data_IF_584091601401
#
_entry.id   IF_584091601401
#
_cell.length_a   1.000
_cell.length_b   1.000
_cell.length_c   1.000
_cell.angle_alpha   90.00
_cell.angle_beta   90.00
_cell.angle_gamma   90.00
#
_symmetry.space_group_name_H-M   'P 1'
#
loop_
_entity.id
_entity.type
_entity.pdbx_description
1 polymer ?
#
# COMPACT_ATOMS: atom_id res chain seq x y z
N UNK A 1 38.88 4.96 -1.69
CA UNK A 1 38.10 4.01 -2.66
C UNK A 1 37.15 3.28 -2.05
N UNK A 2 37.67 2.47 -0.89
CA UNK A 2 37.05 1.13 -0.36
C UNK A 2 35.83 1.59 0.56
N UNK A 3 36.13 3.02 1.18
CA UNK A 3 34.73 3.47 1.77
C UNK A 3 33.76 4.08 1.01
N UNK A 4 34.32 4.75 0.08
CA UNK A 4 32.95 5.01 -0.90
C UNK A 4 32.52 4.11 -1.23
N UNK A 5 32.37 3.22 -2.06
CA UNK A 5 31.65 1.90 -1.98
C UNK A 5 31.16 1.68 -1.40
N UNK A 6 31.45 1.45 -0.31
CA UNK A 6 30.63 0.79 1.33
C UNK A 6 29.50 1.60 1.55
N UNK A 7 29.71 3.57 1.38
CA UNK A 7 28.96 4.20 1.83
C UNK A 7 27.57 4.44 0.55
N UNK A 8 27.92 4.05 -0.87
CA UNK A 8 27.03 4.57 -1.55
C UNK A 8 26.27 2.88 -1.88
N UNK A 9 26.84 1.96 -1.38
CA UNK A 9 25.96 0.24 -1.07
C UNK A 9 25.10 0.80 0.23
N UNK A 10 25.71 1.56 0.90
CA UNK A 10 25.25 1.20 2.06
C UNK A 10 23.74 1.93 2.18
N UNK A 11 23.81 3.40 1.23
CA UNK A 11 22.29 4.34 1.02
C UNK A 11 21.56 3.62 0.15
N UNK A 12 21.99 2.73 -0.78
CA UNK A 12 21.08 1.97 -1.56
C UNK A 12 20.36 0.39 -0.97
N UNK A 13 20.82 0.54 -0.24
CA UNK A 13 20.21 -1.01 0.68
C UNK A 13 19.28 -0.21 2.30
N UNK A 14 19.91 0.79 2.65
CA UNK A 14 18.95 1.50 3.79
C UNK A 14 17.43 1.89 2.62
N UNK A 15 17.90 2.72 1.55
CA UNK A 15 16.80 2.91 0.65
C UNK A 15 15.61 1.85 0.09
N UNK A 16 16.17 0.03 0.56
CA UNK A 16 15.60 -0.93 0.25
C UNK A 16 15.11 -1.16 1.43
N UNK A 17 15.64 -1.09 2.55
CA UNK A 17 14.75 -1.37 3.69
C UNK A 17 13.81 -0.44 4.08
N UNK A 18 13.95 0.90 3.48
CA UNK A 18 12.86 2.29 3.55
C UNK A 18 11.63 2.00 2.59
N UNK A 19 12.02 0.98 1.63
CA UNK A 19 11.18 1.04 0.55
C UNK A 19 10.04 -0.52 1.33
N UNK A 20 10.67 -1.60 1.72
CA UNK A 20 10.02 -1.80 1.98
C UNK A 20 8.88 -2.42 3.54
N UNK A 21 8.93 -1.43 3.90
CA UNK A 21 7.40 -1.10 5.21
C UNK A 21 6.82 -0.19 5.01
N UNK A 22 6.13 -0.37 3.89
CA UNK A 22 4.52 0.30 3.77
C UNK A 22 3.72 -0.73 3.41
N UNK A 23 4.17 -1.70 4.18
CA UNK A 23 2.90 -2.99 4.63
C UNK A 23 1.53 -2.69 5.73
N UNK A 24 0.93 -1.34 5.43
CA UNK A 24 0.52 -0.73 6.32
C UNK A 24 -0.20 -1.54 7.07
N UNK A 25 -0.28 -0.97 8.37
CA UNK A 25 -0.74 -1.63 9.37
C UNK A 25 -2.20 -0.71 9.90
N UNK A 26 -3.27 -1.46 9.92
CA UNK A 26 -4.18 -0.89 10.30
C UNK A 26 -4.53 -0.80 11.68
N UNK A 27 -4.66 0.29 12.63
CA UNK A 27 -4.87 0.48 13.51
C UNK A 27 -6.44 -0.14 14.01
N UNK A 28 -6.70 -1.13 14.79
CA UNK A 28 -7.90 -1.70 15.03
C UNK A 28 -8.19 -0.36 16.13
N UNK A 29 -9.62 -0.04 16.81
CA UNK A 29 -9.88 0.63 17.17
C UNK A 29 -9.41 0.56 18.80
N UNK A 30 -9.22 -0.87 19.16
CA UNK A 30 -8.97 -1.57 20.61
C UNK A 30 -7.27 -1.53 20.54
N UNK A 31 -6.19 -0.92 19.69
CA UNK A 31 -4.85 -0.22 19.60
C UNK A 31 -4.15 -1.82 19.57
N UNK A 32 -4.82 -2.66 18.55
CA UNK A 32 -3.72 -3.65 18.64
C UNK A 32 -3.10 -3.74 16.97
N UNK A 33 -1.88 -4.30 16.89
CA UNK A 33 -1.49 -4.33 15.16
C UNK A 33 -1.51 -5.35 14.71
N UNK A 34 -2.54 -5.43 13.38
CA UNK A 34 -2.18 -6.61 13.11
C UNK A 34 -1.81 -6.19 11.99
N UNK A 35 -0.57 -7.82 11.96
CA UNK A 35 0.31 -7.90 10.04
C UNK A 35 -1.24 -8.29 9.29
N UNK A 36 -0.79 -7.22 8.15
CA UNK A 36 -1.59 -7.21 7.27
C UNK A 36 -1.65 -8.38 6.24
N UNK A 37 -2.12 -9.22 6.45
CA UNK A 37 -1.90 -10.25 5.94
C UNK A 37 -3.17 -11.32 6.09
N UNK A 38 -4.29 -10.43 5.93
CA UNK A 38 -5.51 -11.19 6.20
C UNK A 38 -6.65 -9.77 5.24
N UNK A 39 -6.12 -9.14 4.15
CA UNK A 39 -6.85 -8.67 3.36
C UNK A 39 -8.28 -8.94 2.82
N UNK A 40 -8.58 -10.32 2.65
CA UNK A 40 -9.80 -10.74 2.45
C UNK A 40 -10.59 -10.91 4.06
N UNK A 41 -10.07 -10.82 5.49
CA UNK A 41 -11.18 -10.22 6.40
C UNK A 41 -11.23 -9.29 6.38
N UNK A 42 -10.95 -7.75 5.34
CA UNK A 42 -11.18 -7.00 5.57
C UNK A 42 -12.57 -6.42 4.30
N UNK A 43 -12.31 -7.42 3.25
CA UNK A 43 -13.85 -7.54 2.39
C UNK A 43 -14.81 -8.25 2.84
N UNK A 44 -14.36 -9.77 3.91
CA UNK A 44 -15.26 -10.53 4.30
C UNK A 44 -16.25 -9.80 5.71
N UNK A 45 -15.14 -9.70 6.43
CA UNK A 45 -15.62 -9.13 8.21
C UNK A 45 -17.02 -8.50 8.15
N UNK A 46 -17.17 -7.88 6.96
CA UNK A 46 -18.55 -6.48 7.38
C UNK A 46 -18.28 -5.91 8.67
N UNK A 47 -17.05 -4.93 8.41
CA UNK A 47 -16.47 -4.18 9.12
C UNK A 47 -17.67 -3.03 8.93
N UNK A 48 -18.58 -2.62 9.24
CA UNK A 48 -19.80 -1.74 9.28
C UNK A 48 -18.62 -0.48 9.73
N UNK A 49 -18.11 0.07 8.41
CA UNK A 49 -17.76 1.28 8.44
C UNK A 49 -18.81 2.55 8.73
N UNK A 50 -18.95 2.54 10.55
CA UNK A 50 -19.87 3.79 10.88
C UNK A 50 -19.16 4.92 10.36
N UNK A 51 -19.76 5.24 9.41
CA UNK A 51 -20.25 6.58 9.32
C UNK A 51 -20.26 7.19 10.09
N UNK A 52 -19.63 8.05 10.40
CA UNK A 52 -19.82 9.24 11.34
C UNK A 52 -20.69 10.12 10.90
N UNK A 53 -21.96 9.95 11.57
CA UNK A 53 -23.27 11.03 10.89
C UNK A 53 -24.21 10.16 9.63
N UNK A 54 -25.11 9.35 10.03
CA UNK A 54 -26.55 9.69 10.23
C UNK A 54 -26.82 11.00 8.93
N UNK A 55 -26.88 10.09 7.54
CA UNK A 55 -27.86 10.22 6.61
C UNK A 55 -28.78 9.57 6.44
N UNK A 56 -29.67 9.66 6.16
CA UNK A 56 -30.62 8.94 5.15
C UNK A 56 -31.12 9.53 3.88
N UNK A 57 -30.15 8.59 3.04
CA UNK A 57 -30.08 8.44 1.56
C UNK A 57 -29.27 8.05 0.78
N UNK A 58 -27.96 7.55 1.38
CA UNK A 58 -26.47 6.88 0.96
C UNK A 58 -26.92 5.26 0.44
N UNK A 59 -27.81 4.91 -0.24
CA UNK A 59 -27.97 4.22 -0.94
C UNK A 59 -27.59 4.46 -2.37
N UNK A 60 -25.94 3.87 -2.45
CA UNK A 60 -25.54 3.74 -3.20
C UNK A 60 -26.10 2.23 -4.22
N UNK A 61 -27.31 2.64 -4.98
CA UNK A 61 -28.04 1.76 -5.79
C UNK A 61 -27.05 1.33 -6.60
N UNK A 62 -26.04 0.43 -6.42
CA UNK A 62 -25.33 -0.65 -7.28
C UNK A 62 -26.72 -1.81 -6.78
N UNK A 63 -27.74 -1.74 -7.75
CA UNK A 63 -28.56 -2.87 -7.91
C UNK A 63 -29.37 -2.92 -7.22
N UNK A 64 -31.04 -2.22 -7.21
CA UNK A 64 -32.21 -2.05 -6.57
C UNK A 64 -32.52 -3.89 -6.78
N UNK A 65 -32.21 -4.30 -5.22
CA UNK A 65 -32.92 -5.38 -5.07
C UNK A 65 -34.23 -5.47 -4.42
N UNK A 66 -35.38 -5.68 -5.55
CA UNK A 66 -36.54 -7.19 -4.92
C UNK A 66 -35.71 -8.31 -4.71
N UNK A 67 -34.81 -7.87 -3.91
CA UNK A 67 -34.88 -8.33 -2.42
C UNK A 67 -33.77 -9.79 -2.13
N UNK A 68 -33.55 -10.42 -3.20
CA UNK A 68 -32.40 -11.58 -2.90
C UNK A 68 -30.76 -11.81 -3.40
N UNK A 69 -30.63 -11.37 -5.20
CA UNK A 69 -29.29 -11.84 -5.81
C UNK A 69 -28.13 -11.63 -5.14
N UNK A 70 -27.48 -10.52 -4.51
CA UNK A 70 -26.29 -10.18 -4.82
C UNK A 70 -25.55 -9.24 -3.94
N UNK A 71 -25.87 -9.39 -2.58
CA UNK A 71 -25.31 -9.11 -1.34
C UNK A 71 -24.23 -10.11 -0.90
N UNK A 72 -23.28 -10.02 -0.35
CA UNK A 72 -22.99 -11.19 0.72
C UNK A 72 -23.49 -11.91 1.60
N UNK A 73 -25.02 -11.24 1.89
CA UNK A 73 -25.76 -11.69 3.26
C UNK A 73 -27.01 -12.05 2.95
N UNK A 74 -27.18 -12.18 1.64
CA UNK A 74 -28.51 -12.73 0.96
C UNK A 74 -28.08 -14.22 0.27
N UNK A 75 -26.09 -13.95 -0.02
CA UNK A 75 -25.86 -15.47 -0.25
C UNK A 75 -25.63 -16.20 0.96
N UNK A 76 -25.65 -15.70 1.84
CA UNK A 76 -25.68 -16.38 3.34
C UNK A 76 -26.84 -16.72 4.06
N UNK A 77 -28.24 -15.79 3.77
CA UNK A 77 -29.53 -16.47 4.15
C UNK A 77 -29.88 -18.02 2.86
N UNK A 78 -29.19 -18.02 1.41
CA UNK A 78 -29.86 -18.60 0.92
C UNK A 78 -28.64 -19.84 1.00
N UNK A 79 -27.23 -20.11 1.18
CA UNK A 79 -26.37 -21.08 0.96
C UNK A 79 -25.42 -20.42 1.95
N UNK A 80 -24.92 -19.46 2.61
CA UNK A 80 -24.13 -19.27 3.84
C UNK A 80 -22.59 -19.33 2.69
N UNK A 81 -22.46 -19.07 1.51
CA UNK A 81 -21.05 -18.98 0.86
C UNK A 81 -20.33 -17.41 1.28
N UNK A 82 -21.23 -16.70 1.54
CA UNK A 82 -20.14 -15.29 2.09
C UNK A 82 -19.68 -15.81 3.42
N UNK A 83 -20.20 -16.13 4.63
CA UNK A 83 -19.83 -16.26 5.49
C UNK A 83 -18.71 -17.70 5.52
N UNK A 84 -18.78 -18.53 4.71
CA UNK A 84 -17.71 -19.12 3.93
C UNK A 84 -16.32 -18.92 3.66
N UNK A 85 -16.24 -18.01 2.93
CA UNK A 85 -15.38 -17.03 2.40
C UNK A 85 -15.29 -16.19 3.94
N UNK A 86 -15.80 -15.30 4.58
CA UNK A 86 -15.30 -14.86 5.78
C UNK A 86 -14.38 -15.89 6.87
N UNK A 87 -14.90 -16.89 7.06
CA UNK A 87 -13.86 -17.66 7.50
C UNK A 87 -13.12 -18.90 7.02
N UNK A 88 -12.76 -18.61 6.00
CA UNK A 88 -11.44 -19.18 5.30
C UNK A 88 -11.97 -20.51 4.77
N UNK A 89 -12.99 -20.92 4.71
CA UNK A 89 -13.54 -21.67 4.20
C UNK A 89 -13.49 -22.77 2.86
N UNK A 90 -12.34 -22.52 2.38
CA UNK A 90 -12.26 -22.83 1.32
C UNK A 90 -12.66 -23.84 0.26
N UNK A 91 -12.56 -25.52 0.76
CA UNK A 91 -13.28 -26.87 1.13
C UNK A 91 -14.67 -26.62 0.62
N UNK A 92 -15.59 -26.30 1.69
CA UNK A 92 -16.64 -25.58 1.97
C UNK A 92 -17.57 -24.85 0.71
N UNK A 93 -16.57 -23.38 0.33
CA UNK A 93 -16.83 -22.89 -0.57
C UNK A 93 -16.61 -23.58 -1.64
N UNK A 94 -15.88 -24.54 -2.37
CA UNK A 94 -15.94 -24.83 -3.64
C UNK A 94 -17.49 -25.81 -3.89
N UNK A 95 -17.28 -26.66 -2.39
CA UNK A 95 -18.63 -27.70 -2.97
C UNK A 95 -19.46 -27.46 -2.88
N UNK A 96 -20.03 -26.27 -2.50
CA UNK A 96 -21.47 -25.55 -1.72
C UNK A 96 -21.76 -24.93 -3.62
N UNK A 97 -20.91 -24.22 -4.04
CA UNK A 97 -20.90 -23.32 -5.51
C UNK A 97 -20.79 -24.09 -6.38
N UNK A 98 -20.36 -25.44 -5.94
CA UNK A 98 -20.50 -25.94 -7.30
C UNK A 98 -21.96 -27.03 -7.10
N UNK A 99 -22.24 -27.15 -6.31
CA UNK A 99 -23.51 -27.98 -6.03
C UNK A 99 -24.92 -27.11 -6.36
N UNK A 100 -24.36 -25.55 -6.53
CA UNK A 100 -25.81 -24.79 -6.66
C UNK A 100 -25.55 -24.38 -8.22
N UNK A 101 -24.57 -24.58 -8.95
CA UNK A 101 -24.43 -24.21 -10.27
C UNK A 101 -24.95 -25.83 -10.92
N UNK A 102 -24.54 -26.82 -9.96
CA UNK A 102 -25.12 -28.00 -11.41
C UNK A 102 -26.57 -28.53 -10.58
N UNK A 103 -27.16 -27.31 -9.60
CA UNK A 103 -28.94 -27.67 -9.43
C UNK A 103 -30.05 -27.21 -10.44
N UNK A 104 -30.87 -28.08 -10.00
CA UNK A 104 -32.33 -27.62 -10.58
C UNK A 104 -32.52 -26.46 -10.31
N UNK A 105 -32.93 -25.10 -11.37
CA UNK A 105 -33.57 -23.86 -10.95
C UNK A 105 -34.89 -23.89 -9.96
N UNK A 106 -34.76 -23.21 -8.82
CA UNK A 106 -36.18 -23.39 -7.98
C UNK A 106 -37.02 -22.91 -8.44
N UNK A 107 -38.26 -23.38 -8.38
CA UNK A 107 -39.56 -23.11 -8.45
C UNK A 107 -39.94 -21.36 -8.46
N UNK A 108 -40.85 -21.05 -9.53
CA UNK A 108 -40.96 -19.38 -9.31
C UNK A 108 -39.99 -18.40 -9.85
N UNK A 109 -38.14 -18.99 -10.16
CA UNK A 109 -37.63 -18.41 -10.93
C UNK A 109 -37.65 -17.91 -12.10
N UNK A 110 -36.97 -16.75 -12.17
CA UNK A 110 -36.69 -16.60 -14.03
C UNK A 110 -35.32 -17.46 -14.45
N UNK A 111 -34.77 -17.54 -15.53
CA UNK A 111 -34.12 -18.10 -16.37
C UNK A 111 -32.73 -17.05 -16.55
N UNK A 112 -33.38 -15.93 -16.13
CA UNK A 112 -32.22 -14.43 -16.03
C UNK A 112 -31.77 -14.49 -14.74
N UNK A 113 -32.84 -15.01 -13.84
CA UNK A 113 -32.21 -14.62 -12.13
C UNK A 113 -31.87 -16.29 -11.89
N UNK A 114 -31.96 -17.11 -12.42
CA UNK A 114 -31.19 -18.09 -11.85
C UNK A 114 -30.03 -18.30 -12.36
N UNK A 115 -29.23 -18.02 -13.73
CA UNK A 115 -27.94 -17.50 -14.84
C UNK A 115 -27.18 -16.53 -13.89
N UNK A 116 -27.85 -15.74 -13.01
CA UNK A 116 -27.40 -14.37 -12.07
C UNK A 116 -26.66 -15.54 -10.92
N UNK A 117 -27.38 -16.12 -10.22
CA UNK A 117 -26.78 -16.68 -8.99
C UNK A 117 -26.07 -17.85 -9.40
N UNK A 118 -26.03 -18.73 -10.44
CA UNK A 118 -25.08 -19.55 -10.97
C UNK A 118 -23.37 -18.86 -11.51
N UNK A 119 -23.69 -17.34 -11.82
CA UNK A 119 -22.48 -16.57 -12.06
C UNK A 119 -21.64 -15.83 -10.81
N UNK A 120 -22.70 -15.88 -9.90
CA UNK A 120 -22.30 -15.68 -8.84
C UNK A 120 -21.48 -16.95 -7.75
N UNK A 121 -21.77 -18.05 -7.86
CA UNK A 121 -21.23 -19.24 -7.65
C UNK A 121 -19.72 -19.09 -8.11
N UNK A 122 -19.69 -19.14 -9.51
CA UNK A 122 -18.68 -19.12 -10.30
C UNK A 122 -17.27 -18.64 -9.42
N UNK A 123 -17.76 -17.02 -9.06
CA UNK A 123 -16.92 -16.48 -8.37
C UNK A 123 -16.28 -17.30 -7.05
N UNK A 124 -17.62 -17.62 -6.12
CA UNK A 124 -16.95 -18.27 -4.87
C UNK A 124 -16.25 -19.24 -5.05
N UNK A 125 -16.84 -20.44 -5.84
CA UNK A 125 -16.12 -21.42 -6.45
C UNK A 125 -14.25 -21.29 -6.52
N UNK A 126 -14.46 -19.94 -7.23
CA UNK A 126 -13.00 -19.55 -7.77
C UNK A 126 -12.07 -18.76 -6.04
N UNK A 127 -12.93 -18.33 -5.71
CA UNK A 127 -11.97 -18.44 -4.94
C UNK A 127 -11.93 -18.68 -3.01
N UNK A 128 -12.42 -19.90 -3.66
CA UNK A 128 -12.32 -20.96 -2.48
C UNK A 128 -11.50 -21.51 -2.80
N UNK A 129 -10.62 -21.77 -4.39
CA UNK A 129 -9.28 -21.98 -4.87
C UNK A 129 -8.35 -21.27 -4.41
N UNK A 130 -8.60 -19.97 -4.54
CA UNK A 130 -7.79 -18.95 -4.01
C UNK A 130 -7.05 -19.37 -2.56
N UNK A 131 -8.33 -19.78 -1.71
CA UNK A 131 -8.35 -19.76 -0.05
C UNK A 131 -7.43 -20.86 0.13
N UNK A 132 -7.36 -22.12 -0.54
CA UNK A 132 -6.81 -23.45 -0.70
C UNK A 132 -5.10 -23.20 -1.13
N UNK A 133 -5.10 -22.00 -2.19
CA UNK A 133 -3.97 -21.56 -2.24
C UNK A 133 -3.36 -22.56 -3.58
N UNK A 134 -4.71 -22.97 -4.19
CA UNK A 134 -4.70 -23.34 -5.57
C UNK A 134 -4.37 -22.44 -6.47
N UNK A 135 -3.85 -21.44 -6.67
CA UNK A 135 -3.84 -20.31 -7.45
C UNK A 135 -3.96 -20.26 -8.92
N UNK A 136 -3.87 -21.57 -9.58
CA UNK A 136 -3.19 -21.74 -11.01
C UNK A 136 -4.70 -22.06 -11.34
N UNK A 137 -5.81 -23.06 -10.50
CA UNK A 137 -7.22 -23.30 -10.73
C UNK A 137 -8.26 -21.74 -10.24
N UNK A 138 -7.72 -21.09 -9.41
CA UNK A 138 -7.98 -19.93 -8.69
C UNK A 138 -8.00 -18.68 -9.95
N UNK A 139 -6.99 -18.58 -10.99
CA UNK A 139 -6.73 -17.69 -11.96
C UNK A 139 -7.79 -18.20 -12.99
N UNK A 140 -7.67 -19.95 -13.33
CA UNK A 140 -8.67 -20.18 -14.18
C UNK A 140 -10.00 -20.11 -14.08
N UNK A 141 -10.48 -19.93 -13.05
CA UNK A 141 -11.86 -19.76 -12.44
C UNK A 141 -12.30 -18.12 -12.63
N UNK A 142 -11.14 -17.43 -12.10
CA UNK A 142 -11.82 -16.06 -11.89
C UNK A 142 -11.67 -15.53 -13.17
N UNK A 143 -11.06 -16.11 -14.37
CA UNK A 143 -10.55 -14.97 -15.46
C UNK A 143 -12.09 -15.92 -16.10
N UNK A 144 -12.82 -16.68 -16.04
CA UNK A 144 -13.46 -17.37 -16.48
C UNK A 144 -15.17 -16.58 -16.33
N UNK A 145 -15.10 -16.56 -14.72
CA UNK A 145 -16.03 -15.27 -13.91
C UNK A 145 -16.29 -14.47 -14.40
N UNK A 146 -15.06 -13.82 -14.90
CA UNK A 146 -14.93 -11.80 -15.36
C UNK A 146 -15.29 -12.06 -17.35
N UNK A 147 -14.83 -12.83 -17.56
CA UNK A 147 -15.23 -12.87 -19.02
C UNK A 147 -16.89 -13.05 -19.17
N UNK A 148 -17.73 -14.37 -18.11
CA UNK A 148 -18.69 -14.54 -18.72
C UNK A 148 -19.44 -13.43 -17.88
N UNK A 149 -19.16 -12.83 -16.66
CA UNK A 149 -19.73 -11.16 -16.14
C UNK A 149 -19.54 -10.19 -17.28
N UNK A 150 -18.89 -9.96 -17.91
CA UNK A 150 -18.74 -8.74 -19.26
C UNK A 150 -19.94 -8.99 -20.18
N UNK A 151 -19.96 -10.07 -20.23
CA UNK A 151 -21.24 -11.10 -21.42
C UNK A 151 -22.79 -10.90 -20.34
N UNK A 152 -22.73 -11.43 -19.53
CA UNK A 152 -23.85 -11.19 -18.65
C UNK A 152 -24.18 -9.66 -18.25
N UNK A 153 -22.93 -9.06 -18.33
CA UNK A 153 -23.68 -6.89 -18.44
C UNK A 153 -24.78 -6.49 -19.38
N UNK A 154 -24.54 -6.93 -20.44
CA UNK A 154 -25.96 -6.95 -21.10
C UNK A 154 -27.20 -7.48 -21.01
N UNK A 155 -27.23 -7.95 -20.55
CA UNK A 155 -28.43 -8.54 -19.58
C UNK A 155 -29.31 -7.90 -18.61
N UNK A 156 -28.62 -6.32 -18.39
CA UNK A 156 -29.05 -5.38 -17.36
C UNK A 156 -30.15 -4.36 -17.94
N UNK A 157 -31.54 -3.92 -17.45
CA UNK A 157 -31.47 -3.16 -18.13
C UNK A 157 -31.39 -1.68 -17.57
N UNK A 158 -30.94 -1.94 -16.39
CA UNK A 158 -30.53 -0.28 -15.71
C UNK A 158 -29.15 -0.67 -15.43
N UNK A 159 -28.44 0.82 -16.08
CA UNK A 159 -26.81 0.81 -15.93
C UNK A 159 -26.77 1.32 -14.95
N UNK A 160 -26.33 1.50 -13.68
CA UNK A 160 -26.26 2.30 -12.30
C UNK A 160 -25.43 2.88 -12.83
N UNK A 161 -24.30 3.16 -13.41
CA UNK A 161 -23.66 3.95 -13.28
C UNK A 161 -23.43 4.60 -15.01
N UNK A 162 -24.00 5.37 -15.20
CA UNK A 162 -24.38 5.94 -16.69
C UNK A 162 -22.88 6.04 -17.62
N UNK A 163 -22.97 4.97 -18.61
CA UNK A 163 -21.75 5.82 -19.99
C UNK A 163 -19.97 5.01 -19.49
N UNK A 164 -20.20 4.67 -18.31
CA UNK A 164 -19.09 3.77 -17.86
C UNK A 164 -18.16 2.46 -18.64
N UNK A 165 -17.56 2.71 -19.40
CA UNK A 165 -16.61 1.51 -20.36
C UNK A 165 -15.22 1.93 -20.39
N UNK A 166 -14.79 0.40 -20.19
CA UNK A 166 -13.49 0.55 -20.16
C UNK A 166 -12.72 -0.48 -21.45
N UNK A 167 -11.28 -0.73 -21.52
CA UNK A 167 -11.30 -1.92 -21.63
C UNK A 167 -10.52 -3.07 -20.90
N UNK A 168 -11.20 -4.66 -21.17
CA UNK A 168 -11.03 -5.29 -20.23
C UNK A 168 -9.74 -6.24 -20.48
N UNK A 169 -8.95 -6.57 -20.20
CA UNK A 169 -7.34 -6.84 -19.71
C UNK A 169 -7.15 -8.64 -20.11
N UNK A 170 -8.69 -9.34 -19.33
CA UNK A 170 -8.89 -10.63 -19.33
C UNK A 170 -9.32 -11.17 -20.78
N UNK A 171 -10.26 -10.67 -20.80
CA UNK A 171 -11.19 -10.54 -22.52
C UNK A 171 -10.71 -9.91 -23.30
N UNK A 172 -10.10 -8.99 -23.78
CA UNK A 172 -9.24 -8.26 -24.57
C UNK A 172 -9.86 -6.72 -25.36
N UNK A 173 -11.31 -6.85 -24.77
CA UNK A 173 -12.08 -6.25 -25.59
C UNK A 173 -13.02 -4.80 -24.53
N UNK A 174 -13.59 -4.11 -25.17
CA UNK A 174 -14.07 -3.05 -24.74
C UNK A 174 -15.59 -3.69 -23.86
N UNK A 175 -15.90 -3.00 -22.95
CA UNK A 175 -16.74 -3.31 -21.70
C UNK A 175 -17.31 -2.43 -21.77
N UNK A 176 -19.03 -1.50 -23.12
CA UNK A 176 -19.33 -0.61 -23.02
C UNK A 176 -20.44 -0.38 -21.63
N UNK A 177 -20.54 -1.44 -21.34
CA UNK A 177 -21.81 -0.91 -19.88
C UNK A 177 -21.24 -1.22 -18.83
N UNK A 178 -19.91 -0.67 -18.41
CA UNK A 178 -19.31 -1.90 -17.12
C UNK A 178 -19.91 -0.79 -15.54
N UNK A 179 -20.34 0.19 -15.83
CA UNK A 179 -21.91 0.39 -14.53
C UNK A 179 -22.49 -0.32 -14.36
N UNK A 180 -23.19 -1.31 -15.16
CA UNK A 180 -23.83 -2.55 -15.04
C UNK A 180 -23.19 -3.65 -14.58
N UNK A 181 -21.95 -3.57 -13.95
CA UNK A 181 -21.30 -4.81 -13.21
C UNK A 181 -21.17 -5.09 -12.29
N UNK A 182 -21.59 -6.59 -11.87
CA UNK A 182 -21.46 -6.85 -10.21
C UNK A 182 -20.47 -6.48 -9.19
N UNK A 183 -20.35 -5.70 -8.18
CA UNK A 183 -19.13 -5.51 -7.07
C UNK A 183 -18.70 -6.65 -6.87
N UNK A 184 -18.65 -8.21 -7.01
CA UNK A 184 -17.54 -9.45 -7.23
C UNK A 184 -17.11 -9.04 -8.71
N UNK A 185 -17.26 -8.31 -9.68
CA UNK A 185 -16.18 -8.05 -10.72
C UNK A 185 -14.98 -7.23 -10.53
N UNK A 186 -15.12 -6.34 -9.96
CA UNK A 186 -14.12 -5.57 -8.92
C UNK A 186 -13.35 -6.59 -7.90
N UNK A 187 -13.85 -7.15 -7.09
CA UNK A 187 -13.30 -7.82 -6.40
C UNK A 187 -12.61 -9.32 -6.72
N UNK A 188 -13.37 -9.57 -8.12
CA UNK A 188 -12.27 -10.68 -9.01
C UNK A 188 -11.53 -10.37 -9.86
N UNK A 189 -11.12 -9.10 -10.41
CA UNK A 189 -10.43 -8.30 -10.80
C UNK A 189 -9.32 -7.90 -9.80
N UNK A 190 -9.31 -7.73 -8.70
CA UNK A 190 -8.32 -7.55 -7.28
C UNK A 190 -7.50 -8.88 -7.18
N UNK A 191 -8.61 -9.64 -6.48
CA UNK A 191 -8.08 -11.34 -6.61
C UNK A 191 -7.60 -12.12 -7.68
N UNK A 192 -7.97 -12.01 -8.77
CA UNK A 192 -6.94 -12.27 -9.60
C UNK A 192 -5.64 -11.77 -9.92
N UNK A 193 -5.67 -10.07 -10.11
CA UNK A 193 -4.32 -9.39 -9.89
C UNK A 193 -3.35 -10.12 -8.44
N UNK A 194 -3.99 -10.14 -7.26
CA UNK A 194 -2.94 -11.17 -6.49
C UNK A 194 -2.79 -12.39 -6.29
N UNK A 195 -3.96 -12.95 -7.30
CA UNK A 195 -3.45 -14.84 -7.95
C UNK A 195 -2.45 -14.87 -8.30
N UNK A 196 -2.12 -13.81 -9.01
CA UNK A 196 -0.70 -14.21 -10.75
C UNK A 196 0.22 -13.03 -9.45
N UNK A 197 -0.03 -12.71 -8.88
CA UNK A 197 1.42 -12.06 -8.27
C UNK A 197 1.75 -13.18 -6.92
N UNK A 198 1.03 -13.99 -6.84
CA UNK A 198 1.88 -15.48 -5.94
C UNK A 198 1.74 -16.38 -6.89
N UNK A 199 2.33 -16.03 -8.12
CA UNK A 199 2.11 -17.16 -9.29
C UNK A 199 4.06 -16.25 -9.41
N UNK A 200 4.01 -15.26 -9.13
CA UNK A 200 5.15 -14.52 -9.87
C UNK A 200 4.79 -14.14 -11.67
N UNK A 201 3.64 -13.95 -11.65
CA UNK A 201 3.34 -13.44 -13.28
C UNK A 201 2.79 -11.56 -12.91
N UNK A 202 3.78 -11.09 -12.77
CA UNK A 202 3.96 -9.61 -12.19
C UNK A 202 2.71 -8.80 -13.58
N UNK A 203 3.31 -9.66 -14.77
CA UNK A 203 2.95 -8.71 -16.21
C UNK A 203 1.62 -9.18 -16.21
N UNK A 204 1.11 -10.63 -15.61
CA UNK A 204 -0.80 -10.67 -16.25
C UNK A 204 -1.25 -10.19 -15.31
N UNK A 205 -0.80 -9.80 -14.08
CA UNK A 205 -1.45 -8.74 -12.74
C UNK A 205 -1.86 -7.69 -12.98
N UNK A 206 -0.57 -6.89 -14.04
CA UNK A 206 -0.92 -5.92 -14.05
C UNK A 206 -1.61 -5.42 -15.21
N UNK A 207 -1.74 -6.00 -16.82
CA UNK A 207 -1.97 -5.86 -17.76
C UNK A 207 -3.72 -6.73 -17.71
N UNK A 208 -3.72 -7.70 -17.19
CA UNK A 208 -5.04 -8.49 -17.11
C UNK A 208 -5.85 -7.86 -15.64
N UNK A 209 -5.78 -7.52 -14.69
CA UNK A 209 -6.06 -7.38 -13.78
C UNK A 209 -6.23 -5.65 -13.13
N UNK A 210 -4.76 -5.41 -12.51
CA UNK A 210 -4.81 -3.74 -11.87
C UNK A 210 -4.91 -2.69 -12.33
N UNK A 211 -4.37 -2.87 -13.58
CA UNK A 211 -4.55 -1.64 -14.77
C UNK A 211 -6.23 -1.29 -15.29
N UNK A 212 -6.64 -2.86 -15.45
CA UNK A 212 -7.93 -2.34 -15.69
C UNK A 212 -8.94 -2.23 -14.71
N UNK A 213 -8.81 -2.82 -13.41
CA UNK A 213 -9.44 -1.83 -11.90
C UNK A 213 -9.62 -0.97 -11.53
N UNK A 214 -7.71 -0.33 -12.17
CA UNK A 214 -7.70 1.24 -11.80
C UNK A 214 -8.54 1.92 -12.63
N UNK A 215 -8.73 1.77 -14.52
CA UNK A 215 -9.46 2.11 -14.99
C UNK A 215 -10.55 2.42 -15.15
N UNK A 216 -11.48 1.46 -14.51
CA UNK A 216 -12.76 0.97 -14.31
C UNK A 216 -13.73 1.68 -13.17
N UNK A 217 -12.31 1.60 -11.87
CA UNK A 217 -12.34 2.03 -10.64
C UNK A 217 -12.73 3.84 -10.78
N UNK A 218 -12.09 4.68 -11.54
CA UNK A 218 -11.93 5.83 -11.81
C UNK A 218 -13.15 6.29 -13.13
N UNK A 219 -13.23 5.57 -13.90
CA UNK A 219 -14.88 5.78 -14.80
C UNK A 219 -15.64 5.97 -13.65
N UNK A 220 -16.05 4.62 -12.86
CA UNK A 220 -17.22 4.32 -12.18
C UNK A 220 -17.01 5.62 -11.60
N UNK A 221 -16.23 6.45 -10.72
CA UNK A 221 -16.35 7.34 -9.92
C UNK A 221 -16.77 8.65 -10.54
N UNK A 222 -16.15 8.52 -11.85
CA UNK A 222 -16.32 9.69 -12.38
C UNK A 222 -17.57 9.95 -12.81
N UNK A 223 -18.34 9.11 -12.99
CA UNK A 223 -19.40 9.54 -14.10
C UNK A 223 -20.88 9.04 -12.67
N UNK A 224 -20.07 8.22 -11.43
CA UNK A 224 -21.41 8.14 -10.64
C UNK A 224 -21.57 9.58 -9.28
N UNK A 225 -20.30 10.27 -9.49
CA UNK A 225 -20.24 11.38 -8.05
C UNK A 225 -19.53 10.55 -6.87
N UNK A 226 -19.67 8.58 -6.99
CA UNK A 226 -18.90 8.18 -5.53
C UNK A 226 -17.97 8.01 -5.77
N UNK A 227 -17.12 8.32 -4.67
CA UNK A 227 -15.79 8.16 -4.61
C UNK A 227 -15.48 7.01 -4.16
N UNK A 228 -16.04 6.10 -3.46
CA UNK A 228 -16.24 4.98 -2.82
C UNK A 228 -15.26 4.26 -3.73
N UNK A 229 -15.85 3.86 -5.38
CA UNK A 229 -15.21 3.22 -6.24
C UNK A 229 -13.44 3.16 -6.38
N UNK A 230 -12.75 3.95 -5.91
CA UNK A 230 -11.22 4.79 -5.67
C UNK A 230 -10.87 3.83 -4.66
N UNK A 231 -11.36 3.23 -3.96
CA UNK A 231 -10.75 1.91 -3.15
C UNK A 231 -10.67 1.16 -3.93
N UNK A 232 -10.93 0.57 -4.25
CA UNK A 232 -10.47 -0.87 -5.46
C UNK A 232 -9.62 -0.93 -5.92
N UNK A 233 -9.47 0.81 -6.87
CA UNK A 233 -8.08 1.02 -7.60
C UNK A 233 -7.27 1.36 -6.62
N UNK A 234 -7.11 2.11 -5.75
CA UNK A 234 -5.95 1.99 -4.58
C UNK A 234 -5.64 1.08 -3.86
N UNK A 235 -6.10 0.15 -3.26
CA UNK A 235 -5.71 -1.18 -2.84
C UNK A 235 -4.89 -1.96 -3.89
N UNK A 236 -5.08 -2.15 -5.50
CA UNK A 236 -4.27 -2.98 -6.40
C UNK A 236 -3.09 -1.73 -6.77
N UNK A 237 -2.95 -0.41 -6.65
CA UNK A 237 -2.10 -0.06 -7.06
C UNK A 237 -0.85 -0.28 -5.93
N UNK A 238 -1.49 -0.49 -4.75
CA UNK A 238 -0.72 -0.49 -4.01
C UNK A 238 -0.06 -2.00 -3.70
N UNK A 239 -0.83 -3.05 -4.08
CA UNK A 239 -0.67 -4.27 -3.89
C UNK A 239 1.01 -4.58 -5.02
N UNK A 240 0.07 -3.67 -6.26
CA UNK A 240 1.39 -3.96 -7.22
C UNK A 240 2.47 -3.08 -6.97
N UNK A 241 2.77 -2.02 -6.33
CA UNK A 241 3.81 -0.95 -6.25
C UNK A 241 4.93 -1.81 -5.09
N UNK A 242 4.18 -2.30 -4.29
CA UNK A 242 4.57 -3.36 -2.91
C UNK A 242 5.14 -4.50 -3.67
N UNK A 243 5.07 -5.59 -4.58
CA UNK A 243 4.99 -6.79 -5.36
C UNK A 243 6.30 -6.10 -6.12
N UNK A 244 6.42 -4.87 -7.37
CA UNK A 244 7.30 -4.74 -7.81
C UNK A 244 8.53 -4.47 -7.07
N UNK A 245 8.56 -3.26 -5.96
CA UNK A 245 9.40 -3.33 -4.51
C UNK A 245 9.84 -4.27 -4.15
N UNK A 246 9.40 -5.18 -3.85
CA UNK A 246 9.66 -6.98 -3.04
C UNK A 246 10.52 -7.48 -4.57
N UNK A 247 10.18 -7.31 -5.53
CA UNK A 247 10.56 -7.72 -7.04
C UNK A 247 12.11 -7.01 -7.04
N UNK A 248 12.68 -5.66 -6.63
CA UNK A 248 13.30 -4.85 -6.42
C UNK A 248 13.31 -4.01 -8.12
N UNK A 249 12.37 -4.23 -9.04
CA UNK A 249 11.62 -3.42 -9.88
C UNK A 249 11.32 -2.02 -9.37
N UNK A 250 12.52 -1.18 -8.97
CA UNK A 250 11.99 0.11 -8.49
C UNK A 250 11.13 0.93 -9.51
N UNK A 251 11.71 0.62 -10.63
CA UNK A 251 10.57 1.81 -11.57
C UNK A 251 9.38 1.35 -11.60
N UNK A 252 9.23 0.09 -11.73
CA UNK A 252 7.85 -0.17 -11.83
C UNK A 252 6.46 0.36 -10.66
N UNK A 253 7.59 -0.13 -9.42
CA UNK A 253 7.16 0.35 -8.18
C UNK A 253 6.72 1.90 -8.34
N UNK A 254 7.70 2.70 -8.45
CA UNK A 254 7.27 4.00 -8.55
C UNK A 254 6.53 4.57 -9.40
N UNK A 255 6.30 3.95 -10.63
CA UNK A 255 5.08 4.58 -11.24
C UNK A 255 3.71 3.37 -10.93
N UNK A 256 3.57 2.57 -10.41
CA UNK A 256 2.40 2.51 -9.49
C UNK A 256 2.39 3.19 -8.22
N UNK A 257 3.45 3.48 -7.41
CA UNK A 257 3.17 4.60 -6.50
C UNK A 257 2.68 6.00 -6.74
N UNK A 258 3.18 6.47 -7.98
CA UNK A 258 2.93 8.05 -8.33
C UNK A 258 1.13 7.72 -8.67
N UNK A 259 0.90 7.05 -9.47
CA UNK A 259 -0.86 6.52 -9.87
C UNK A 259 -1.57 6.74 -8.66
N UNK A 260 -0.70 5.87 -7.87
CA UNK A 260 -1.65 5.95 -6.43
C UNK A 260 -1.89 7.06 -6.16
N UNK A 261 -0.58 7.83 -5.44
CA UNK A 261 -0.90 9.41 -5.29
C UNK A 261 -1.68 9.98 -6.07
N UNK A 262 -1.58 9.94 -7.47
CA UNK A 262 -2.76 10.76 -8.40
C UNK A 262 -4.48 10.15 -8.12
N UNK A 263 -4.35 8.93 -8.00
CA UNK A 263 -5.95 8.49 -7.74
C UNK A 263 -6.49 8.85 -6.65
N UNK A 264 -5.53 8.98 -5.31
CA UNK A 264 -5.71 9.03 -3.80
C UNK A 264 -6.14 10.63 -3.56
N UNK A 265 -5.47 12.03 -5.01
CA UNK A 265 -5.99 13.16 -4.15
C UNK A 265 -7.14 13.38 -5.40
N UNK A 266 -6.99 12.76 -6.18
CA UNK A 266 -9.01 12.48 -7.03
C UNK A 266 -9.73 11.93 -6.31
N UNK A 267 -9.63 10.98 -5.34
CA UNK A 267 -10.10 10.42 -4.16
C UNK A 267 -11.14 11.74 -3.46
N UNK A 268 -9.76 12.36 -3.07
CA UNK A 268 -10.07 13.37 -1.87
C UNK A 268 -10.34 14.57 -2.65
N UNK A 269 -10.79 15.17 -3.80
CA UNK A 269 -10.92 16.20 -4.21
C UNK A 269 -9.93 17.37 -4.83
N UNK A 270 -8.69 16.57 -5.31
CA UNK A 270 -7.42 17.39 -5.19
C UNK A 270 -7.07 18.07 -3.56
N UNK A 271 -7.49 17.63 -3.01
CA UNK A 271 -6.90 17.77 -1.55
C UNK A 271 -6.32 16.82 -1.12
N UNK A 272 -4.83 17.05 -0.60
CA UNK A 272 -3.75 15.72 0.14
C UNK A 272 -4.48 14.76 1.11
N UNK A 273 -4.30 13.72 0.96
CA UNK A 273 -4.33 12.67 2.14
C UNK A 273 -3.45 11.98 2.54
N UNK A 274 -3.18 11.24 3.43
CA UNK A 274 -2.05 9.98 4.34
C UNK A 274 -2.06 9.30 3.31
N UNK A 275 -3.07 8.66 2.30
CA UNK A 275 -2.61 7.85 1.15
C UNK A 275 -1.82 8.45 -0.06
N UNK A 276 -2.08 9.61 -0.11
CA UNK A 276 -1.29 10.47 -1.03
C UNK A 276 0.29 10.91 -0.57
N UNK A 277 0.06 11.21 0.61
CA UNK A 277 1.17 11.68 1.20
C UNK A 277 2.25 10.69 1.20
N UNK A 278 2.00 9.25 1.74
CA UNK A 278 2.14 7.90 1.71
C UNK A 278 3.04 7.40 0.50
N UNK A 279 2.43 7.68 -0.76
CA UNK A 279 2.71 7.16 -1.90
C UNK A 279 3.66 8.47 -2.18
N UNK A 280 3.38 9.41 -2.39
CA UNK A 280 4.85 10.39 -2.78
C UNK A 280 5.82 10.33 -1.95
N UNK A 281 5.95 9.78 -0.55
CA UNK A 281 7.01 9.86 -0.41
C UNK A 281 7.85 8.15 -0.90
N UNK A 282 7.20 7.27 -1.03
CA UNK A 282 7.42 6.34 -1.82
C UNK A 282 8.36 6.47 -2.91
N UNK A 283 7.55 7.12 -3.90
CA UNK A 283 8.13 7.25 -5.35
C UNK A 283 9.30 8.13 -4.56
N UNK A 284 9.50 8.69 -3.94
CA UNK A 284 10.86 9.97 -3.45
C UNK A 284 11.72 8.33 -3.13
N UNK A 285 11.43 7.76 -2.36
CA UNK A 285 11.99 6.65 -1.84
C UNK A 285 12.57 5.69 -3.02
N UNK A 286 11.71 5.42 -3.95
CA UNK A 286 11.80 4.64 -5.32
C UNK A 286 12.86 5.18 -6.24
N UNK A 287 13.18 6.80 -6.17
CA UNK A 287 13.83 7.52 -7.37
C UNK A 287 15.48 6.96 -6.07
N UNK A 288 15.73 6.61 -4.95
CA UNK A 288 16.82 7.17 -4.55
C UNK A 288 16.94 6.03 -4.69
N UNK A 289 16.47 4.54 -4.37
CA UNK A 289 16.62 3.18 -4.91
C UNK A 289 16.90 3.01 -6.56
N UNK A 290 16.37 4.12 -7.12
CA UNK A 290 16.97 3.77 -8.85
C UNK A 290 18.61 4.78 -9.41
N UNK A 291 18.82 4.72 -8.13
CA UNK A 291 20.49 6.05 -7.93
C UNK A 291 20.05 7.51 -8.20
N UNK A 292 18.30 7.76 -8.31
CA UNK A 292 18.55 9.00 -9.33
C UNK A 292 17.93 9.81 -7.88
N UNK A 293 18.67 10.27 -6.54
CA UNK A 293 19.16 10.97 -5.58
C UNK A 293 18.81 12.69 -5.72
N UNK A 294 19.05 13.25 -7.24
CA UNK A 294 18.14 14.34 -7.31
C UNK A 294 17.39 14.51 -7.73
N UNK A 295 16.50 13.33 -8.55
CA UNK A 295 15.56 13.44 -8.75
C UNK A 295 14.49 13.47 -7.17
N UNK A 296 14.85 12.57 -6.40
CA UNK A 296 14.33 12.47 -5.28
C UNK A 296 14.09 13.70 -4.36
N UNK A 297 15.18 14.37 -4.65
CA UNK A 297 15.21 15.72 -3.42
C UNK A 297 13.96 16.77 -3.85
N UNK A 298 13.69 16.86 -5.18
CA UNK A 298 12.40 17.45 -5.53
C UNK A 298 11.54 17.03 -4.86
N UNK A 299 10.99 15.40 -4.67
CA UNK A 299 10.15 15.35 -3.70
C UNK A 299 10.02 15.67 -2.46
N UNK A 300 10.79 15.65 -1.58
CA UNK A 300 11.13 15.91 -0.29
C UNK A 300 11.02 17.44 0.10
N UNK A 301 11.87 18.09 -0.68
CA UNK A 301 12.18 19.79 -0.37
C UNK A 301 10.88 20.40 -0.36
N UNK A 302 10.27 20.58 -0.71
CA UNK A 302 9.29 21.20 -0.53
C UNK A 302 8.65 21.43 0.88
N UNK A 303 8.05 19.98 1.49
CA UNK A 303 7.63 19.88 2.77
C UNK A 303 8.63 19.94 4.17
N UNK A 304 10.37 19.65 3.66
CA UNK A 304 11.50 20.58 4.58
C UNK A 304 11.75 21.70 4.34
N UNK A 305 11.40 22.42 3.70
CA UNK A 305 11.66 23.99 3.39
C UNK A 305 10.34 24.84 3.75
N UNK A 306 9.27 24.42 3.78
CA UNK A 306 8.16 25.13 4.30
C UNK A 306 8.37 24.97 5.75
N UNK A 307 8.90 23.86 6.63
CA UNK A 307 8.60 23.52 7.83
C UNK A 307 9.98 24.15 8.30
N UNK A 308 11.39 24.81 7.46
CA UNK A 308 12.54 25.02 7.95
C UNK A 308 12.53 26.97 7.67
N UNK A 309 11.40 27.41 7.00
CA UNK A 309 10.94 28.69 6.62
C UNK A 309 10.54 29.32 8.36
N UNK A 310 9.26 28.42 8.71
CA UNK A 310 8.42 28.73 9.55
C UNK A 310 9.23 28.48 11.19
N UNK A 311 10.23 27.97 11.05
CA UNK A 311 10.93 27.71 12.42
C UNK A 311 12.02 28.52 12.76
N UNK A 312 12.98 28.74 11.68
CA UNK A 312 13.80 29.43 11.58
C UNK A 312 13.55 30.90 12.48
N UNK A 313 12.51 31.57 12.23
CA UNK A 313 11.34 32.30 12.42
C UNK A 313 12.00 32.78 14.07
N UNK A 314 11.82 31.12 14.77
CA UNK A 314 11.65 31.64 16.08
C UNK A 314 12.39 31.18 16.80
N UNK A 315 13.50 30.67 16.55
CA UNK A 315 14.80 30.45 17.16
C UNK A 315 14.76 29.36 17.71
N UNK A 316 13.45 28.32 17.41
CA UNK A 316 13.74 26.71 17.68
C UNK A 316 13.16 25.83 16.24
N UNK A 317 14.25 25.80 15.83
CA UNK A 317 14.01 25.42 14.65
C UNK A 317 13.51 23.56 14.93
N UNK A 318 13.71 22.66 15.90
CA UNK A 318 13.47 21.36 16.72
C UNK A 318 12.09 21.19 17.08
N UNK A 319 11.14 21.87 17.27
CA UNK A 319 10.15 21.87 18.26
C UNK A 319 8.80 21.84 17.58
N UNK A 320 7.64 21.10 17.15
CA UNK A 320 7.10 21.34 16.66
C UNK A 320 5.84 22.68 17.35
N UNK A 321 5.07 23.76 16.90
CA UNK A 321 4.19 24.53 17.64
C UNK A 321 3.01 23.99 17.75
N UNK A 322 2.72 24.28 18.98
CA UNK A 322 1.19 23.68 20.11
C UNK A 322 0.16 23.89 18.08
N UNK A 323 -0.70 23.20 17.93
CA UNK A 323 -1.60 23.17 16.72
C UNK A 323 -1.16 24.12 15.48
N UNK A 324 -0.08 23.63 14.98
CA UNK A 324 0.39 23.71 14.30
C UNK A 324 0.18 22.81 12.77
N UNK A 325 0.35 21.69 12.77
CA UNK A 325 0.31 20.76 11.66
C UNK A 325 -0.49 19.52 12.22
N UNK A 326 -1.53 19.16 11.56
CA UNK A 326 -2.46 17.93 11.37
C UNK A 326 -1.27 16.82 11.42
N UNK A 327 -1.90 15.74 11.46
CA UNK A 327 -0.86 14.77 11.57
C UNK A 327 -0.28 14.03 10.83
N UNK A 328 -1.72 14.24 9.46
CA UNK A 328 -1.04 13.51 7.96
C UNK A 328 0.05 14.41 7.90
N UNK A 329 0.33 15.93 7.74
CA UNK A 329 1.25 16.65 7.30
C UNK A 329 2.51 16.10 8.23
N UNK A 330 2.19 15.96 9.41
CA UNK A 330 3.07 15.77 10.28
C UNK A 330 3.91 14.64 9.77
N UNK A 331 3.35 13.65 9.63
CA UNK A 331 3.53 12.60 8.66
C UNK A 331 4.86 12.83 7.52
N UNK A 332 3.90 13.23 6.39
CA UNK A 332 4.77 14.23 5.30
C UNK A 332 5.95 14.66 5.51
N UNK A 333 5.84 15.26 6.75
CA UNK A 333 7.01 16.50 6.65
C UNK A 333 8.71 15.59 7.32
N UNK A 334 7.90 14.54 8.48
CA UNK A 334 8.60 13.81 8.88
C UNK A 334 9.76 12.58 7.83
N UNK A 335 8.73 12.18 7.06
CA UNK A 335 8.77 11.30 5.95
C UNK A 335 10.07 12.08 5.18
N UNK A 336 9.13 13.40 4.47
CA UNK A 336 10.17 14.19 3.83
C UNK A 336 11.79 14.19 4.70
N UNK A 337 11.78 14.44 5.55
CA UNK A 337 13.50 14.61 6.46
C UNK A 337 13.89 13.29 6.37
N UNK A 338 13.38 12.73 6.23
CA UNK A 338 14.06 10.98 6.11
C UNK A 338 13.94 10.98 4.90
N UNK A 339 13.73 11.69 3.74
CA UNK A 339 13.87 11.28 2.83
C UNK A 339 15.19 12.43 2.23
N UNK A 340 14.95 13.04 2.62
CA UNK A 340 16.31 14.31 2.43
C UNK A 340 17.53 13.74 3.05
N UNK A 341 17.26 13.15 4.40
CA UNK A 341 18.96 12.50 4.78
C UNK A 341 19.21 11.40 4.36
N UNK A 342 18.42 10.22 3.50
CA UNK A 342 18.95 9.66 2.36
C UNK A 342 19.53 10.25 1.17
N UNK A 343 18.80 11.12 0.62
CA UNK A 343 19.27 12.12 -0.93
C UNK A 343 20.83 12.48 0.12
N UNK A 344 21.08 13.34 0.62
CA UNK A 344 22.41 13.60 1.94
C UNK A 344 23.28 12.37 2.04
N UNK A 345 22.86 11.50 2.49
CA UNK A 345 23.69 10.47 2.34
C UNK A 345 24.28 9.46 1.32
N UNK A 346 23.35 9.76 0.22
CA UNK A 346 23.83 8.77 -0.79
C UNK A 346 24.62 9.99 -1.64
N UNK A 347 24.44 11.16 -1.37
CA UNK A 347 25.65 12.12 -2.11
C UNK A 347 26.61 12.26 -1.44
N UNK A 348 27.02 11.95 -0.05
CA UNK A 348 28.43 12.36 0.99
C UNK A 348 29.19 11.79 0.10
N UNK A 349 30.70 12.92 0.50
CA UNK A 349 32.17 12.59 0.60
C UNK A 349 32.18 12.77 1.54
N UNK A 350 32.00 13.54 2.58
CA UNK A 350 32.93 14.68 3.56
C UNK A 350 31.81 14.50 4.85
N UNK A 351 32.77 14.72 5.64
CA UNK A 351 31.96 14.68 7.69
C UNK A 351 30.91 15.91 7.55
N UNK A 352 30.92 16.84 6.85
CA UNK A 352 29.82 17.76 6.68
C UNK A 352 28.95 17.67 6.08
N UNK A 353 28.96 16.91 5.07
CA UNK A 353 27.54 16.14 4.23
C UNK A 353 27.20 15.05 5.06
N UNK A 354 27.55 14.50 5.93
CA UNK A 354 26.92 13.56 6.93
C UNK A 354 26.35 14.40 7.96
N UNK A 355 26.89 15.06 8.18
CA UNK A 355 26.24 16.44 9.19
C UNK A 355 24.79 16.85 8.88
N UNK A 356 25.12 16.83 7.84
CA UNK A 356 23.71 17.48 7.22
C UNK A 356 22.39 16.32 7.07
N UNK A 357 22.91 14.60 6.33
CA UNK A 357 22.31 13.90 6.50
C UNK A 357 21.81 13.78 7.93
N UNK A 358 22.59 14.02 8.61
CA UNK A 358 22.10 13.43 10.17
C UNK A 358 21.56 14.32 11.08
N UNK A 359 21.40 15.45 10.92
CA UNK A 359 20.66 16.77 10.81
C UNK A 359 19.06 16.38 10.54
N UNK A 360 19.13 16.14 9.26
CA UNK A 360 17.81 15.69 8.58
C UNK A 360 16.70 14.45 9.27
N UNK A 361 17.72 13.54 9.71
CA UNK A 361 16.99 12.03 10.66
C UNK A 361 17.04 12.43 11.96
N UNK A 362 17.51 13.34 12.49
CA UNK A 362 17.21 13.78 14.12
C UNK A 362 16.31 14.95 14.00
N UNK A 363 15.80 16.06 12.76
CA UNK A 363 14.37 16.51 13.33
C UNK A 363 13.43 15.50 13.02
N UNK A 364 13.66 14.71 12.09
CA UNK A 364 12.29 13.23 11.69
C UNK A 364 12.00 13.23 13.34
N UNK A 365 13.15 12.51 13.81
CA UNK A 365 13.16 11.73 15.28
C UNK A 365 11.86 13.19 15.67
N UNK A 366 12.14 14.08 15.83
CA UNK A 366 11.74 15.09 16.56
C UNK A 366 10.63 15.77 16.08
N UNK A 367 9.86 15.49 15.58
CA UNK A 367 8.19 15.60 14.69
C UNK A 367 7.69 14.32 15.05
N UNK A 368 7.88 13.17 14.88
CA UNK A 368 6.57 12.24 15.01
C UNK A 368 7.24 11.34 15.72
N UNK A 369 6.80 11.45 17.04
CA UNK A 369 6.77 9.78 17.77
C UNK A 369 5.36 8.92 17.31
N UNK A 370 4.55 8.97 16.42
CA UNK A 370 3.53 7.80 16.51
C UNK A 370 3.70 7.12 15.65
N UNK A 371 4.50 6.67 14.73
CA UNK A 371 4.47 6.20 13.42
C UNK A 371 6.30 5.30 13.29
N UNK A 372 6.01 4.18 13.71
CA UNK A 372 6.75 3.22 13.92
C UNK A 372 7.76 2.69 12.53
N UNK A 373 7.31 2.99 11.64
CA UNK A 373 7.81 3.29 10.34
C UNK A 373 8.59 4.14 10.29
N UNK A 374 8.37 5.39 9.93
CA UNK A 374 8.63 7.00 9.73
C UNK A 374 9.82 6.68 11.36
N UNK A 375 9.52 6.28 12.30
CA UNK A 375 10.53 6.14 13.23
C UNK A 375 12.12 5.44 12.92
N UNK A 376 11.70 4.28 12.80
CA UNK A 376 12.83 2.75 12.56
C UNK A 376 13.29 3.47 11.59
N UNK A 377 12.67 4.19 10.21
CA UNK A 377 13.90 4.49 9.31
C UNK A 377 14.59 5.42 9.73
N UNK A 378 13.98 7.02 10.20
CA UNK A 378 14.75 7.60 10.74
C UNK A 378 16.15 7.37 11.97
N UNK A 379 15.88 6.45 12.77
CA UNK A 379 16.27 5.73 13.76
C UNK A 379 17.57 5.37 12.94
N UNK A 380 17.64 4.31 11.67
CA UNK A 380 18.56 3.72 11.01
C UNK A 380 19.40 4.60 10.56
N UNK A 381 18.60 5.72 9.86
CA UNK A 381 19.69 6.64 8.67
C UNK A 381 20.44 7.30 9.61
N UNK A 382 19.81 7.69 11.18
CA UNK A 382 20.57 8.51 12.25
C UNK A 382 21.57 7.41 12.83
N UNK A 383 21.72 6.21 13.25
CA UNK A 383 22.45 5.47 13.26
C UNK A 383 23.89 5.45 12.08
N UNK A 384 23.07 5.21 11.01
CA UNK A 384 24.17 5.28 10.14
C UNK A 384 25.07 6.42 9.74
N UNK A 385 24.35 7.67 10.08
CA UNK A 385 25.13 8.86 9.54
C UNK A 385 26.31 8.94 10.96
N UNK A 386 25.63 9.07 11.77
CA UNK A 386 26.56 9.07 13.28
C UNK A 386 27.65 8.43 12.88
N UNK A 387 27.83 7.11 12.64
CA UNK A 387 28.52 5.41 12.09
C UNK A 387 29.77 6.25 10.99
N UNK A 388 29.32 7.00 10.10
CA UNK A 388 30.16 7.64 9.03
C UNK A 388 30.57 8.81 9.49
N UNK A 389 29.85 9.51 10.14
CA UNK A 389 31.32 10.27 11.05
C UNK A 389 31.77 10.24 12.11
N UNK A 390 31.79 9.22 12.87
CA UNK A 390 32.28 8.49 13.54
C UNK A 390 33.88 8.01 12.38
N UNK A 391 33.70 7.54 11.56
CA UNK A 391 35.36 7.19 10.84
C UNK A 391 35.68 8.33 10.09
N UNK A 392 34.54 8.90 9.59
CA UNK A 392 35.25 10.65 8.64
C UNK A 392 35.96 11.58 10.34
N UNK A 393 36.00 11.29 11.05
CA UNK A 393 36.70 11.77 12.50
C UNK A 393 37.39 10.92 12.95
N UNK A 394 37.77 10.13 12.31
CA UNK A 394 39.39 8.96 12.87
C UNK A 394 40.28 9.59 13.49
N UNK A 395 40.84 10.93 12.77
CA UNK A 395 41.83 11.27 13.18
C UNK A 395 41.80 12.23 14.79
N UNK A 396 40.32 12.61 15.45
CA UNK A 396 39.72 12.63 16.41
C UNK A 396 39.16 12.33 17.54
N UNK A 397 39.94 11.39 18.20
CA UNK A 397 39.52 10.09 18.81
C UNK A 397 38.33 10.67 20.04
N UNK A 398 37.93 11.48 20.21
CA UNK A 398 36.94 12.17 21.41
C UNK A 398 35.61 12.45 20.43
N UNK A 399 35.84 13.19 19.60
CA UNK A 399 35.01 12.96 18.40
C UNK A 399 34.48 11.70 17.94
N UNK A 400 35.46 10.93 17.46
CA UNK A 400 34.44 9.65 16.82
C UNK A 400 34.13 8.97 18.14
N UNK A 401 34.46 8.40 19.22
CA UNK A 401 33.90 8.39 20.23
C UNK A 401 32.68 8.35 20.33
N UNK A 402 32.39 9.96 20.75
CA UNK A 402 31.09 10.18 20.52
C UNK A 402 29.86 10.02 19.54
N UNK A 403 29.95 10.29 18.43
CA UNK A 403 29.58 9.40 17.06
C UNK A 403 29.04 8.17 17.12
N UNK A 404 29.99 7.26 17.70
CA UNK A 404 30.02 5.70 17.50
C UNK A 404 28.85 5.69 18.71
N UNK A 405 29.22 6.11 20.04
CA UNK A 405 28.15 5.93 21.13
C UNK A 405 26.75 6.37 21.01
N UNK A 406 26.21 7.55 19.57
CA UNK A 406 25.44 8.01 19.44
C UNK A 406 24.62 6.95 18.25
N UNK A 407 25.47 6.24 17.34
CA UNK A 407 24.66 5.47 16.59
C UNK A 407 24.22 4.13 17.14
N UNK A 408 25.26 3.64 18.20
CA UNK A 408 24.77 2.73 19.38
C UNK A 408 23.40 3.31 19.87
N UNK A 409 23.52 4.27 20.47
CA UNK A 409 21.98 4.04 21.05
C UNK A 409 21.19 4.70 19.77
N UNK A 410 20.48 4.65 18.72
CA UNK A 410 19.81 4.80 17.71
C UNK A 410 19.53 3.43 17.55
N UNK A 411 20.67 2.67 16.79
CA UNK A 411 20.34 1.16 16.91
C UNK A 411 19.88 0.61 18.26
N UNK A 412 20.11 0.68 19.16
CA UNK A 412 19.44 0.18 20.53
C UNK A 412 18.07 0.27 20.29
N UNK A 413 17.77 1.83 20.26
CA UNK A 413 16.08 2.21 20.46
C UNK A 413 15.66 1.60 19.36
N UNK A 414 15.91 1.59 18.06
CA UNK A 414 15.58 0.80 17.10
C UNK A 414 15.31 -0.88 17.07
N UNK A 415 16.28 -1.44 17.70
CA UNK A 415 16.17 -2.95 17.93
C UNK A 415 15.19 -2.95 18.93
N UNK A 416 15.23 -2.44 20.35
CA UNK A 416 14.76 -2.49 21.33
C UNK A 416 12.85 -2.15 21.28
N UNK A 417 13.05 -0.91 20.48
CA UNK A 417 11.14 -0.16 21.06
C UNK A 417 10.91 -1.03 19.65
N UNK A 418 11.28 -0.99 18.28
CA UNK A 418 10.53 -1.15 17.15
C UNK A 418 11.32 -2.90 16.52
N UNK A 419 10.80 -3.84 16.94
CA UNK A 419 11.82 -4.82 16.54
C UNK A 419 11.26 -5.75 16.24
N UNK A 420 9.96 -5.21 15.24
CA UNK A 420 9.00 -5.69 14.24
C UNK A 420 9.03 -4.94 13.02
N UNK A 421 9.71 -4.24 12.96
CA UNK A 421 10.13 -2.94 11.86
C UNK A 421 11.45 -3.80 10.90
N UNK A 422 10.96 -3.66 9.40
CA UNK A 422 11.69 -4.18 8.01
C UNK A 422 13.38 -3.07 8.80
N UNK A 423 13.32 -1.97 8.98
CA UNK A 423 14.81 -1.55 9.65
C UNK A 423 15.74 -2.43 10.80
N UNK A 424 14.64 -2.77 11.55
CA UNK A 424 15.53 -3.41 12.92
C UNK A 424 16.10 -4.72 12.36
N UNK A 425 15.17 -5.37 11.06
CA UNK A 425 16.51 -6.33 10.24
C UNK A 425 17.15 -5.83 9.08
N UNK A 426 17.27 -4.85 8.84
CA UNK A 426 18.10 -4.19 7.48
C UNK A 426 19.95 -4.68 7.81
N UNK A 427 20.25 -5.58 6.49
CA UNK A 427 21.03 -5.99 6.42
C UNK A 427 22.78 -5.06 6.23
N UNK A 428 22.47 -3.75 6.37
CA UNK A 428 23.58 -2.95 6.70
C UNK A 428 23.41 -2.71 8.59
N UNK A 429 22.89 -2.79 9.41
CA UNK A 429 23.06 -3.32 10.81
C UNK A 429 24.54 -3.71 11.13
N UNK A 430 25.11 -5.27 10.47
CA UNK A 430 26.22 -5.53 10.76
C UNK A 430 27.68 -4.51 10.62
N UNK A 431 26.93 -3.80 9.63
CA UNK A 431 28.51 -3.21 8.86
C UNK A 431 28.39 -1.59 9.88
N UNK A 432 27.04 -1.28 10.52
CA UNK A 432 27.16 -0.06 10.82
C UNK A 432 27.96 -0.80 12.40
N UNK A 433 27.24 -1.48 12.88
CA UNK A 433 28.07 -2.27 14.16
C UNK A 433 29.44 -2.56 14.21
N UNK A 434 30.03 -2.33 13.24
CA UNK A 434 31.56 -3.39 12.79
C UNK A 434 32.13 -1.60 12.87
N UNK A 435 31.57 -0.87 12.38
CA UNK A 435 32.24 0.87 12.51
C UNK A 435 31.84 1.61 14.19
N UNK A 436 30.71 1.02 15.05
CA UNK A 436 30.89 1.41 16.05
C UNK A 436 31.79 0.87 16.37
N UNK A 437 32.17 -0.72 16.90
CA UNK A 437 32.65 -1.31 17.66
C UNK A 437 34.19 -0.96 17.49
N UNK A 438 34.81 -0.41 16.27
CA UNK A 438 36.24 0.00 15.85
C UNK A 438 36.63 1.68 17.00
N UNK A 439 35.46 2.24 17.10
CA UNK A 439 35.50 3.64 17.98
C UNK A 439 35.32 4.00 19.08
N UNK A 440 34.49 3.33 19.35
CA UNK A 440 33.77 2.97 20.84
C UNK A 440 34.54 2.37 21.89
N UNK A 441 35.62 1.67 21.50
CA UNK A 441 37.03 1.49 22.85
C UNK A 441 36.85 1.42 23.91
N UNK A 442 36.86 0.41 24.25
CA UNK A 442 37.04 -0.27 25.91
C UNK A 442 37.10 0.67 27.19
#
# INVERSE_FOLDING_TARGET
MRNIILASTTALLLAGALSAAAGGVIQTKDGQSLQAYDIQAETVSGVIWESERDRPGTNVRLWNLDDVRYSGQAMDEYNGLSRKLAGGRGDRLIADANAMMNGEKPSGWGDDQWARVQLSCQYFAAMGQYLQSDYSAAISGLEAYIKEAEKAGNLVERNVVPRASFASGVSGKKVDNAGGLNRFYLDALEALGLAYLKQGDAASANTKAFKPLQDLTETLSSNSGDKEYFDWGLRALRASARYAEDQKDYKGARQNYDDLARVALKKNAGRPSRASYEAQLKVGFMQILEGDATGAQSRFFEATRNWTKDHKKDGRPWQPKKGWIDQDLAYLTAGSFVGMGLVQSAKAKRADDWAEAYESFTISLSLFNADDEIRSKALLGAANACAQLADSNSGKPVQASIYAKLSEKYLSELTTLLPKTKAADDESIPGIQKIVNKYKGD
#
